data_IF_550432968990
#
_entry.id   IF_550432968990
#
_cell.length_a   1.000
_cell.length_b   1.000
_cell.length_c   1.000
_cell.angle_alpha   90.00
_cell.angle_beta   90.00
_cell.angle_gamma   90.00
#
_symmetry.space_group_name_H-M   'P 1'
#
loop_
_entity.id
_entity.type
_entity.pdbx_description
1 polymer ?
#
# COMPACT_ATOMS: atom_id res chain seq x y z
N UNK A 1 -25.96 15.06 2.10
CA UNK A 1 -24.80 16.20 1.57
C UNK A 1 -24.33 15.14 0.34
N UNK A 2 -23.96 15.97 -0.75
CA UNK A 2 -23.57 15.26 -1.87
C UNK A 2 -21.69 15.07 -2.17
N UNK A 3 -21.31 14.19 -2.11
CA UNK A 3 -19.83 14.02 -1.97
C UNK A 3 -19.85 14.54 -3.44
N UNK A 4 -18.83 15.84 -3.83
CA UNK A 4 -18.28 15.55 -5.20
C UNK A 4 -17.98 14.51 -5.73
N UNK A 5 -18.23 13.89 -6.54
CA UNK A 5 -17.45 12.78 -6.87
C UNK A 5 -16.04 13.08 -7.57
N UNK A 6 -14.49 13.20 -7.14
CA UNK A 6 -13.37 13.29 -7.90
C UNK A 6 -13.65 12.26 -8.89
N UNK A 7 -13.21 12.24 -10.26
CA UNK A 7 -12.59 10.94 -10.89
C UNK A 7 -11.74 10.08 -10.14
N UNK A 8 -12.13 9.32 -9.49
CA UNK A 8 -11.14 8.05 -8.62
C UNK A 8 -10.26 7.56 -10.29
N UNK A 9 -8.55 7.78 -10.29
CA UNK A 9 -7.82 6.56 -11.37
C UNK A 9 -8.22 5.61 -10.65
N UNK A 10 -9.02 4.55 -11.58
CA UNK A 10 -9.25 3.17 -10.93
C UNK A 10 -8.75 2.10 -12.06
N UNK A 11 -7.61 1.15 -11.67
CA UNK A 11 -7.36 0.23 -12.28
C UNK A 11 -7.75 -1.13 -12.06
N UNK A 12 -8.25 -1.60 -13.18
CA UNK A 12 -8.78 -2.95 -12.97
C UNK A 12 -7.77 -3.91 -12.21
N UNK A 13 -8.31 -4.57 -11.15
CA UNK A 13 -7.48 -6.23 -10.64
C UNK A 13 -8.25 -7.35 -11.57
N UNK A 14 -7.79 -7.74 -11.93
CA UNK A 14 -8.45 -8.49 -13.17
C UNK A 14 -8.18 -9.94 -12.77
N UNK A 15 -6.96 -9.98 -11.90
CA UNK A 15 -6.93 -11.48 -10.69
C UNK A 15 -6.76 -11.05 -9.56
N UNK A 16 -7.60 -11.74 -8.70
CA UNK A 16 -7.27 -11.21 -7.31
C UNK A 16 -6.88 -12.52 -6.60
N UNK A 17 -6.51 -12.68 -5.87
CA UNK A 17 -5.85 -14.05 -4.58
C UNK A 17 -6.66 -14.27 -3.85
N UNK A 18 -7.43 -15.69 -4.32
CA UNK A 18 -8.75 -16.53 -3.46
C UNK A 18 -8.10 -17.44 -2.12
N UNK A 19 -7.12 -17.79 -2.36
CA UNK A 19 -6.18 -18.68 -1.83
C UNK A 19 -4.78 -18.04 -0.06
N UNK A 20 -5.50 -18.41 0.94
CA UNK A 20 -4.36 -17.74 2.04
C UNK A 20 -4.61 -19.15 3.55
N UNK A 21 -3.42 -19.00 3.92
CA UNK A 21 -3.27 -19.66 5.14
C UNK A 21 -3.73 -19.27 6.20
N UNK A 22 -4.98 -19.81 7.04
CA UNK A 22 -5.82 -19.21 8.28
C UNK A 22 -5.09 -19.78 9.45
N UNK A 23 -4.73 -18.54 10.18
CA UNK A 23 -4.24 -18.55 11.74
C UNK A 23 -5.25 -18.72 12.79
N UNK A 24 -5.88 -19.99 13.58
CA UNK A 24 -6.52 -20.38 14.68
C UNK A 24 -5.47 -20.02 15.98
N UNK A 25 -5.64 -19.08 16.49
CA UNK A 25 -4.78 -18.40 17.63
C UNK A 25 -5.70 -19.24 18.90
N UNK A 26 -4.58 -19.95 19.78
CA UNK A 26 -5.00 -20.44 21.22
C UNK A 26 -5.68 -18.95 22.18
N UNK A 27 -6.58 -19.45 22.76
CA UNK A 27 -6.96 -18.45 23.50
C UNK A 27 -6.43 -17.47 24.74
N UNK A 28 -5.22 -17.98 25.02
CA UNK A 28 -4.42 -17.79 25.71
C UNK A 28 -3.20 -16.85 25.11
N UNK A 29 -3.03 -16.71 23.67
CA UNK A 29 -2.38 -16.01 22.49
C UNK A 29 -2.62 -14.36 23.03
N UNK A 30 -1.72 -13.66 23.46
CA UNK A 30 -2.01 -12.02 23.50
C UNK A 30 -1.14 -11.70 21.88
N UNK A 31 -2.10 -10.46 22.07
CA UNK A 31 -2.08 -9.43 20.51
C UNK A 31 -0.83 -9.15 20.55
N UNK A 32 0.45 -8.85 21.98
CA UNK A 32 1.43 -8.71 21.48
C UNK A 32 2.44 -9.55 20.97
N UNK A 33 2.13 -10.90 21.45
CA UNK A 33 2.90 -11.77 20.70
C UNK A 33 2.70 -12.21 19.50
N UNK A 34 1.77 -11.82 19.06
CA UNK A 34 1.72 -11.82 17.15
C UNK A 34 2.26 -10.98 16.44
N UNK A 35 2.03 -9.17 17.78
CA UNK A 35 2.96 -8.29 16.63
C UNK A 35 3.85 -8.77 16.91
N UNK A 36 4.69 -8.95 17.69
CA UNK A 36 6.65 -9.10 18.22
C UNK A 36 6.80 -10.46 16.69
N UNK A 37 6.08 -11.25 16.40
CA UNK A 37 6.33 -12.65 15.14
C UNK A 37 6.02 -11.97 13.79
N UNK A 38 5.20 -10.46 13.72
CA UNK A 38 4.64 -9.76 12.82
C UNK A 38 6.10 -9.27 12.45
N UNK A 39 6.83 -8.54 13.94
CA UNK A 39 7.97 -7.23 13.48
C UNK A 39 9.04 -8.31 12.96
N UNK A 40 9.33 -9.68 13.51
CA UNK A 40 10.49 -10.25 13.23
C UNK A 40 10.17 -10.66 12.20
N UNK A 41 9.27 -11.22 11.12
CA UNK A 41 8.49 -11.37 10.10
C UNK A 41 8.54 -10.51 9.64
N UNK A 42 8.64 -9.69 9.04
CA UNK A 42 8.17 -8.44 8.59
C UNK A 42 8.00 -8.21 7.03
N UNK A 43 9.12 -8.71 6.36
CA UNK A 43 9.51 -9.15 5.06
C UNK A 43 8.77 -10.40 4.38
N UNK A 44 8.71 -11.58 5.40
CA UNK A 44 8.48 -13.01 4.96
C UNK A 44 7.12 -13.24 5.50
N UNK A 45 6.22 -12.45 6.49
CA UNK A 45 5.03 -12.70 6.16
C UNK A 45 4.24 -11.25 6.02
N UNK A 46 2.74 -11.47 5.83
CA UNK A 46 1.49 -10.67 5.66
C UNK A 46 0.22 -11.19 6.14
N UNK A 47 0.09 -10.58 7.17
CA UNK A 47 -1.13 -10.59 7.95
C UNK A 47 -2.13 -9.75 8.41
N UNK A 48 -3.48 -10.72 7.96
CA UNK A 48 -4.67 -9.93 8.62
C UNK A 48 -4.71 -9.56 10.30
N UNK A 49 -5.16 -8.23 10.78
CA UNK A 49 -5.48 -7.96 12.13
C UNK A 49 -6.43 -8.40 12.64
N UNK A 50 -7.32 -8.54 12.36
CA UNK A 50 -8.49 -9.61 13.18
C UNK A 50 -9.24 -10.92 12.68
N UNK A 51 -9.66 -11.67 13.49
CA UNK A 51 -10.23 -12.50 13.64
C UNK A 51 -10.99 -12.62 12.50
N UNK A 52 -11.26 -13.57 11.47
CA UNK A 52 -10.40 -14.68 11.28
C UNK A 52 -9.17 -14.31 10.57
N UNK A 53 -7.92 -14.77 11.31
CA UNK A 53 -6.57 -13.86 10.89
C UNK A 53 -6.11 -14.93 9.95
N UNK A 54 -5.54 -14.24 8.55
CA UNK A 54 -4.85 -14.79 7.68
C UNK A 54 -3.83 -14.59 7.70
N UNK A 55 -2.87 -14.98 6.53
CA UNK A 55 -1.58 -14.86 6.19
C UNK A 55 -1.31 -15.28 5.02
N UNK A 56 0.04 -14.85 4.68
CA UNK A 56 0.31 -15.16 3.35
C UNK A 56 1.88 -14.94 4.13
N UNK A 57 2.77 -16.01 2.75
CA UNK A 57 3.98 -15.95 3.63
C UNK A 57 4.08 -17.75 3.45
N UNK A 58 5.87 -18.28 3.69
CA UNK A 58 5.81 -19.56 3.35
C UNK A 58 5.55 -20.54 4.67
N UNK A 59 5.13 -21.17 4.47
CA UNK A 59 4.93 -22.29 5.42
C UNK A 59 5.29 -22.82 6.41
N UNK A 60 6.82 -22.45 6.25
CA UNK A 60 8.21 -23.05 6.91
C UNK A 60 8.39 -21.90 8.12
N UNK A 61 8.50 -20.25 7.42
CA UNK A 61 8.21 -19.51 8.15
C UNK A 61 7.10 -19.60 9.11
N UNK A 62 5.78 -19.45 8.39
CA UNK A 62 4.83 -19.41 9.13
C UNK A 62 4.62 -20.36 10.46
N UNK A 63 4.97 -21.65 10.35
CA UNK A 63 5.07 -22.44 11.47
C UNK A 63 5.99 -22.20 12.57
N UNK A 64 7.32 -21.50 11.65
CA UNK A 64 8.58 -21.03 13.35
C UNK A 64 8.02 -20.29 13.96
N UNK A 65 7.12 -18.98 13.28
CA UNK A 65 6.78 -17.82 13.39
C UNK A 65 5.71 -17.87 14.74
N UNK A 66 4.03 -18.75 14.02
CA UNK A 66 3.30 -18.84 14.74
C UNK A 66 2.75 -20.41 15.42
N UNK A 67 3.31 -21.13 14.75
CA UNK A 67 2.85 -22.42 15.36
C UNK A 67 2.92 -22.77 16.81
N UNK A 68 3.67 -22.09 17.89
CA UNK A 68 3.40 -22.27 19.19
C UNK A 68 2.03 -21.41 19.36
N UNK A 69 1.93 -20.44 19.22
CA UNK A 69 0.80 -19.58 19.01
C UNK A 69 -0.28 -20.03 18.82
N UNK A 70 -0.71 -21.01 17.40
CA UNK A 70 -1.53 -21.37 16.98
C UNK A 70 -2.77 -22.97 17.83
N UNK A 71 -3.77 -22.81 17.14
CA UNK A 71 -4.44 -23.83 17.81
C UNK A 71 -4.21 -25.09 16.41
N UNK A 72 -4.56 -24.17 14.42
CA UNK A 72 -4.70 -24.86 13.99
C UNK A 72 -3.69 -23.89 12.87
N UNK A 73 -3.38 -24.32 12.08
CA UNK A 73 -2.78 -23.54 10.66
C UNK A 73 -3.30 -24.52 9.42
N UNK A 74 -4.44 -23.76 8.39
CA UNK A 74 -4.30 -24.54 7.15
C UNK A 74 -4.69 -23.51 6.12
N UNK A 75 -4.94 -24.47 5.24
CA UNK A 75 -4.78 -23.76 3.83
C UNK A 75 -6.54 -23.17 3.53
N UNK A 76 -6.94 -22.05 3.44
CA UNK A 76 -8.51 -21.81 3.35
C UNK A 76 -8.65 -21.34 1.76
N UNK A 77 -9.61 -21.50 1.34
CA UNK A 77 -10.00 -20.11 0.42
C UNK A 77 -10.66 -18.72 0.64
N UNK A 78 -10.23 -17.74 0.98
CA UNK A 78 -11.01 -16.50 1.56
C UNK A 78 -12.21 -16.33 0.93
N UNK A 79 -13.22 -16.04 1.38
CA UNK A 79 -14.53 -15.66 0.53
C UNK A 79 -14.42 -14.60 -0.26
N UNK A 80 -15.68 -14.77 -1.15
CA UNK A 80 -15.56 -13.82 -2.52
C UNK A 80 -15.04 -12.42 -2.57
N UNK A 81 -14.94 -11.92 -3.61
CA UNK A 81 -14.84 -10.01 -3.94
C UNK A 81 -15.72 -9.80 -3.18
N UNK A 82 -16.67 -9.80 -2.74
CA UNK A 82 -18.02 -8.82 -2.13
C UNK A 82 -17.50 -8.77 -0.40
N UNK A 83 -16.76 -9.91 -0.08
CA UNK A 83 -16.37 -10.13 1.24
C UNK A 83 -15.53 -9.12 1.96
N UNK A 84 -14.44 -8.88 0.80
CA UNK A 84 -13.75 -7.61 0.89
C UNK A 84 -14.36 -6.28 1.51
N UNK A 85 -15.43 -6.12 1.05
CA UNK A 85 -15.95 -4.84 0.91
C UNK A 85 -16.83 -4.86 2.88
N UNK A 86 -17.12 -6.08 3.20
CA UNK A 86 -17.62 -5.74 4.23
C UNK A 86 -17.14 -6.48 5.21
N UNK A 87 -15.49 -6.62 5.32
CA UNK A 87 -14.20 -6.69 6.61
C UNK A 87 -13.44 -5.85 6.04
N UNK A 88 -12.95 -4.44 6.72
CA UNK A 88 -12.00 -3.55 7.16
C UNK A 88 -10.51 -4.29 6.94
N UNK A 89 -10.82 -5.42 8.05
CA UNK A 89 -9.42 -6.23 8.23
C UNK A 89 -8.93 -7.28 7.13
N UNK A 90 -9.61 -7.87 6.18
CA UNK A 90 -9.45 -8.76 4.94
C UNK A 90 -9.29 -7.46 3.75
N UNK A 91 -10.13 -5.75 3.70
CA UNK A 91 -9.61 -5.06 2.55
C UNK A 91 -8.11 -5.04 3.11
N UNK A 92 -7.89 -4.70 4.24
CA UNK A 92 -6.50 -4.19 4.84
C UNK A 92 -5.47 -5.08 4.69
N UNK A 93 -5.45 -6.51 4.38
CA UNK A 93 -5.16 -7.51 4.58
C UNK A 93 -4.08 -7.57 3.03
N UNK A 94 -5.32 -7.55 2.20
CA UNK A 94 -5.06 -7.43 0.31
C UNK A 94 -4.45 -5.89 0.38
N UNK A 95 -4.59 -4.72 1.05
CA UNK A 95 -3.87 -3.87 0.45
C UNK A 95 -2.61 -3.52 0.93
N UNK A 96 -2.26 -4.30 1.69
CA UNK A 96 -0.77 -4.62 2.35
C UNK A 96 -0.15 -5.47 1.45
N UNK A 97 -0.77 -6.65 1.01
CA UNK A 97 -0.07 -7.35 -0.02
C UNK A 97 0.05 -6.51 -0.84
N UNK A 98 -0.79 -5.89 -1.68
CA UNK A 98 -0.83 -4.94 -3.49
C UNK A 98 0.32 -3.96 -3.06
N UNK A 99 0.53 -3.13 -1.72
CA UNK A 99 1.32 -2.57 -2.03
C UNK A 99 2.69 -3.23 -1.54
N UNK A 100 2.77 -3.88 -1.04
CA UNK A 100 4.24 -4.87 -1.22
C UNK A 100 4.57 -5.35 -2.64
N UNK A 101 3.82 -5.80 -3.32
CA UNK A 101 3.56 -6.17 -4.58
C UNK A 101 4.24 -5.27 -5.60
N UNK A 102 3.56 -4.06 -5.88
CA UNK A 102 3.88 -2.89 -6.37
C UNK A 102 5.32 -2.27 -6.07
N UNK A 103 5.57 -2.14 -4.93
CA UNK A 103 6.74 -1.62 -4.81
C UNK A 103 8.25 -2.56 -4.87
N UNK A 104 7.89 -3.67 -4.93
CA UNK A 104 8.89 -4.90 -5.04
C UNK A 104 9.89 -4.55 -6.68
N UNK A 105 11.31 -4.41 -6.94
CA UNK A 105 11.98 -3.90 -7.29
C UNK A 105 11.35 -2.37 -8.31
N UNK A 106 10.90 -1.95 -7.52
CA UNK A 106 10.77 -0.31 -7.83
C UNK A 106 11.45 0.34 -6.97
N UNK A 107 12.04 2.07 -6.97
CA UNK A 107 12.56 2.66 -6.19
C UNK A 107 11.04 3.27 -5.47
N UNK A 108 10.62 2.58 -4.61
CA UNK A 108 9.38 2.58 -4.07
C UNK A 108 9.38 1.98 -2.29
N UNK A 109 8.98 2.66 -1.53
CA UNK A 109 9.08 1.90 -0.07
C UNK A 109 7.35 1.26 0.01
N UNK A 110 6.85 0.46 0.09
CA UNK A 110 5.67 0.46 1.18
C UNK A 110 5.47 0.40 2.33
N UNK A 111 4.43 1.12 2.37
CA UNK A 111 3.79 1.41 4.14
C UNK A 111 2.44 1.20 3.93
N UNK A 112 1.93 0.40 5.55
CA UNK A 112 0.92 -0.17 5.29
C UNK A 112 -0.02 0.68 6.91
N UNK A 113 -0.10 2.05 6.89
CA UNK A 113 -0.73 2.11 8.47
C UNK A 113 -1.90 2.53 8.33
N UNK A 114 -2.70 1.82 10.03
CA UNK A 114 -3.92 1.74 10.14
C UNK A 114 -4.77 1.00 9.10
N UNK A 115 -5.36 1.99 8.60
CA UNK A 115 -6.09 0.99 7.41
C UNK A 115 -5.15 1.81 6.05
N UNK A 116 -4.40 2.05 5.85
CA UNK A 116 -3.93 2.90 4.05
C UNK A 116 -2.84 2.21 3.88
N UNK A 117 -2.73 2.02 2.74
CA UNK A 117 -1.79 1.20 1.68
C UNK A 117 -0.79 2.54 1.24
N UNK A 118 0.32 2.46 0.89
CA UNK A 118 1.27 3.69 0.68
C UNK A 118 2.22 3.21 -0.58
N UNK A 119 2.56 3.25 -1.31
CA UNK A 119 3.88 3.57 -2.48
C UNK A 119 4.16 5.19 -2.14
N UNK A 120 5.86 4.91 -1.44
CA UNK A 120 6.28 6.15 -1.85
C UNK A 120 7.81 6.85 -2.40
N UNK A 121 7.90 6.90 -2.74
CA UNK A 121 8.97 7.80 -3.83
C UNK A 121 10.16 7.74 -3.14
N UNK A 122 11.88 6.23 -3.09
CA UNK A 122 12.42 6.39 -1.93
C UNK A 122 13.30 6.78 -2.35
N UNK A 123 14.25 7.87 -1.55
CA UNK A 123 15.16 8.81 -1.54
C UNK A 123 16.61 8.18 -1.62
N UNK A 124 16.41 6.42 -0.76
CA UNK A 124 17.57 5.86 -0.96
C UNK A 124 17.94 5.09 -1.59
N UNK A 125 16.89 4.51 -2.90
CA UNK A 125 16.89 3.61 -4.11
C UNK A 125 18.36 4.12 -4.71
N UNK A 126 19.10 3.08 -4.82
CA UNK A 126 20.02 2.88 -6.00
C UNK A 126 19.70 3.62 -7.67
N UNK A 127 18.96 2.87 -7.86
CA UNK A 127 18.68 3.52 -9.31
C UNK A 127 17.15 4.07 -8.98
N UNK A 128 16.76 5.40 -9.50
CA UNK A 128 15.08 6.05 -9.26
C UNK A 128 15.46 7.33 -10.18
N UNK A 129 15.63 6.23 -11.54
CA UNK A 129 15.29 6.62 -12.83
C UNK A 129 14.15 6.18 -13.42
N UNK A 130 13.53 5.04 -12.77
CA UNK A 130 11.92 4.76 -12.88
C UNK A 130 11.07 6.42 -12.52
N UNK A 131 11.58 7.61 -11.19
CA UNK A 131 11.04 8.27 -10.77
C UNK A 131 10.94 9.41 -11.90
N UNK A 132 11.54 9.29 -13.08
CA UNK A 132 11.40 10.45 -13.98
C UNK A 132 10.19 10.75 -14.46
N UNK A 133 9.30 9.93 -14.33
CA UNK A 133 7.96 10.52 -14.74
C UNK A 133 7.12 11.59 -13.75
N UNK A 134 7.99 11.33 -12.62
CA UNK A 134 6.73 11.88 -11.18
C UNK A 134 8.21 13.49 -11.56
N UNK A 135 9.18 12.94 -11.45
CA UNK A 135 10.29 14.25 -11.53
C UNK A 135 9.70 15.39 -12.40
N UNK A 136 9.27 14.91 -13.65
CA UNK A 136 8.78 15.91 -15.06
C UNK A 136 7.76 16.39 -14.49
N UNK A 137 6.73 16.19 -13.68
CA UNK A 137 5.38 16.81 -13.21
C UNK A 137 5.34 17.65 -12.05
N UNK A 138 6.82 17.43 -10.80
CA UNK A 138 6.82 18.14 -9.74
C UNK A 138 7.72 18.63 -9.56
N UNK A 139 9.13 18.44 -10.12
CA UNK A 139 10.44 18.32 -9.70
C UNK A 139 10.83 17.52 -8.76
N UNK A 140 11.57 17.76 -8.33
CA UNK A 140 12.18 16.90 -6.99
C UNK A 140 10.74 16.40 -5.79
N UNK A 141 11.19 15.26 -6.00
CA UNK A 141 10.44 14.07 -5.43
C UNK A 141 10.21 13.89 -4.18
N UNK A 142 11.39 14.38 -2.98
CA UNK A 142 11.71 14.18 -1.98
C UNK A 142 12.40 14.83 -1.72
N UNK A 143 12.43 15.14 -0.05
CA UNK A 143 14.01 16.54 0.58
C UNK A 143 13.40 16.81 1.55
N UNK A 144 14.23 17.00 2.71
CA UNK A 144 13.75 17.45 4.06
C UNK A 144 12.72 19.38 3.90
N UNK A 145 12.02 19.43 4.49
CA UNK A 145 11.55 21.06 5.18
C UNK A 145 12.16 21.76 5.86
N UNK A 146 12.75 22.57 5.14
CA UNK A 146 13.94 23.24 5.91
C UNK A 146 13.24 24.02 7.10
N UNK A 147 13.99 24.19 8.30
CA UNK A 147 13.69 24.76 9.34
C UNK A 147 12.53 23.99 10.34
N UNK A 148 12.01 22.84 9.64
CA UNK A 148 11.19 22.42 10.43
C UNK A 148 11.33 20.82 10.91
N UNK A 149 11.83 20.67 12.32
CA UNK A 149 11.43 19.44 13.54
C UNK A 149 10.63 19.17 14.23
N UNK A 150 11.02 17.65 14.82
CA UNK A 150 10.02 17.80 15.42
C UNK A 150 10.13 17.87 17.02
N UNK A 151 9.10 17.66 17.68
CA UNK A 151 9.46 18.03 19.32
C UNK A 151 9.83 16.90 19.66
N UNK A 152 10.89 17.06 20.81
CA UNK A 152 11.16 15.81 21.94
C UNK A 152 10.46 15.87 22.59
N UNK A 153 9.91 14.55 23.18
CA UNK A 153 8.75 14.22 24.04
C UNK A 153 9.58 12.61 25.22
N UNK A 154 8.64 12.29 26.21
CA UNK A 154 9.23 11.04 26.91
C UNK A 154 9.14 10.12 26.16
N UNK A 155 8.23 10.02 24.80
CA UNK A 155 8.22 8.74 24.12
C UNK A 155 9.47 8.86 23.04
N UNK A 156 9.77 10.44 22.59
CA UNK A 156 11.04 10.57 21.06
C UNK A 156 11.80 11.37 21.92
N UNK A 157 12.85 11.04 22.57
CA UNK A 157 13.78 12.20 23.76
C UNK A 157 14.75 13.34 22.70
N UNK A 158 14.90 12.27 20.91
CA UNK A 158 15.60 13.53 20.03
C UNK A 158 14.31 14.03 19.17
N UNK A 159 14.84 15.45 18.70
CA UNK A 159 14.45 16.11 17.91
C UNK A 159 14.76 15.85 16.31
N UNK A 160 13.43 15.44 15.44
CA UNK A 160 14.11 14.64 14.28
C UNK A 160 13.71 15.72 12.85
N UNK A 161 15.01 15.96 12.25
CA UNK A 161 14.57 16.70 10.90
C UNK A 161 13.40 16.32 10.04
N UNK A 162 12.30 16.80 9.85
CA UNK A 162 10.98 16.50 9.19
C UNK A 162 11.28 16.75 7.72
N UNK A 163 11.31 15.49 7.11
CA UNK A 163 11.31 15.40 5.47
C UNK A 163 10.14 14.89 4.94
N UNK A 164 10.23 14.65 3.51
CA UNK A 164 8.91 14.04 2.56
C UNK A 164 9.39 13.60 1.55
N UNK A 165 8.49 13.26 0.77
CA UNK A 165 8.00 12.17 -0.17
C UNK A 165 7.36 12.87 -0.53
N UNK A 166 7.13 12.61 -2.33
CA UNK A 166 5.50 11.77 -3.50
C UNK A 166 5.55 10.36 -2.98
N UNK A 167 4.20 9.96 -2.52
CA UNK A 167 3.45 9.16 -2.46
C UNK A 167 2.32 8.41 -3.18
N UNK A 168 1.67 8.08 -3.19
CA UNK A 168 0.65 7.18 -3.67
C UNK A 168 -0.15 6.35 -2.83
N UNK A 169 -1.41 7.07 -2.44
CA UNK A 169 -2.73 6.26 -1.58
C UNK A 169 -3.06 5.16 -2.54
N UNK A 170 -3.25 3.77 -1.95
CA UNK A 170 -3.39 2.50 -2.70
C UNK A 170 -5.00 2.48 -1.73
N UNK A 171 -6.07 1.85 -2.33
CA UNK A 171 -7.38 1.44 -1.67
C UNK A 171 -7.99 0.52 -3.09
N UNK A 172 -8.31 -0.22 -2.09
CA UNK A 172 -9.25 -1.25 -3.01
C UNK A 172 -10.61 -1.17 -3.14
N UNK A 173 -11.46 -1.38 -4.18
CA UNK A 173 -13.16 -0.90 -3.93
C UNK A 173 -13.56 -2.03 -4.75
N UNK A 174 -14.37 -2.40 -4.69
CA UNK A 174 -15.62 -3.21 -5.42
C UNK A 174 -16.77 -2.70 -6.30
N UNK A 175 -16.75 -2.46 -7.46
CA UNK A 175 -18.02 -1.71 -7.77
C UNK A 175 -18.37 -2.83 -9.61
N UNK A 176 -19.86 -3.01 -9.58
CA UNK A 176 -20.37 -3.61 -10.52
C UNK A 176 -19.99 -4.78 -10.49
N UNK A 177 -19.28 -5.83 -9.57
CA UNK A 177 -19.16 -6.83 -9.65
C UNK A 177 -17.39 -7.21 -10.18
N UNK A 178 -16.58 -6.25 -10.14
CA UNK A 178 -15.38 -6.13 -10.37
C UNK A 178 -14.35 -5.29 -9.34
N UNK A 179 -13.37 -6.00 -8.97
CA UNK A 179 -12.08 -5.55 -8.00
C UNK A 179 -11.69 -4.02 -8.74
N UNK A 180 -11.18 -2.90 -8.19
CA UNK A 180 -10.60 -2.28 -8.56
C UNK A 180 -9.82 -1.52 -7.70
N UNK A 181 -8.23 -0.84 -8.01
CA UNK A 181 -7.18 -0.41 -7.17
C UNK A 181 -7.45 0.99 -7.62
N UNK A 182 -7.92 1.74 -6.48
CA UNK A 182 -7.80 3.11 -6.10
C UNK A 182 -6.80 3.88 -5.91
N UNK A 183 -5.92 4.69 -6.89
CA UNK A 183 -4.68 5.31 -7.06
C UNK A 183 -5.40 6.94 -6.21
N UNK A 184 -4.75 7.46 -5.23
CA UNK A 184 -4.66 8.65 -5.16
C UNK A 184 -3.31 9.18 -4.84
N UNK A 185 -2.75 10.19 -5.89
CA UNK A 185 -1.64 10.73 -5.39
C UNK A 185 -1.27 11.94 -4.06
N UNK A 186 -0.41 11.88 -3.15
CA UNK A 186 -0.35 12.61 -2.12
C UNK A 186 1.25 12.55 -1.57
N UNK A 187 1.38 13.21 -0.01
CA UNK A 187 2.91 13.35 -0.24
C UNK A 187 2.94 12.77 1.22
N UNK A 188 4.06 11.71 1.52
CA UNK A 188 4.49 11.21 2.99
C UNK A 188 5.33 12.15 3.71
N UNK A 189 5.33 12.25 5.00
CA UNK A 189 5.94 13.06 5.88
C UNK A 189 6.46 12.09 6.40
N UNK A 190 7.95 12.43 6.80
CA UNK A 190 8.82 11.46 8.04
C UNK A 190 9.41 12.43 9.05
N UNK A 191 9.40 11.80 10.61
CA UNK A 191 8.45 10.86 11.13
C UNK A 191 6.84 11.38 11.04
N UNK A 192 6.12 10.12 10.93
CA UNK A 192 4.80 10.18 10.77
C UNK A 192 3.89 10.95 11.49
N UNK A 193 4.40 11.20 12.55
CA UNK A 193 3.82 12.35 14.07
C UNK A 193 4.01 13.78 13.57
N UNK A 194 4.77 14.42 12.62
CA UNK A 194 5.43 15.53 12.19
C UNK A 194 4.14 15.96 10.97
N UNK A 195 3.21 14.75 10.70
CA UNK A 195 2.53 15.87 9.13
C UNK A 195 1.68 17.24 9.80
N UNK A 196 0.88 16.91 11.07
CA UNK A 196 0.10 17.80 11.52
C UNK A 196 1.25 19.02 11.95
N UNK A 197 2.52 19.37 11.98
CA UNK A 197 3.51 20.68 11.95
C UNK A 197 3.36 20.70 10.59
N UNK A 198 3.54 19.79 9.09
CA UNK A 198 3.26 20.27 7.82
C UNK A 198 2.55 20.69 7.40
N UNK A 199 1.55 21.31 7.81
CA UNK A 199 0.33 21.58 7.05
C UNK A 199 0.48 22.60 5.70
N UNK A 200 1.19 23.79 6.46
CA UNK A 200 1.70 24.79 5.25
C UNK A 200 2.35 24.38 4.28
N UNK A 201 3.07 23.50 4.37
CA UNK A 201 4.28 22.66 3.46
C UNK A 201 3.45 21.90 1.93
N UNK A 202 2.76 21.29 3.35
CA UNK A 202 1.50 20.02 2.05
C UNK A 202 0.37 20.85 1.23
N UNK A 203 0.09 22.03 1.87
CA UNK A 203 -0.75 23.50 1.55
C UNK A 203 -0.10 23.99 -0.07
N UNK A 204 1.26 24.50 0.48
CA UNK A 204 1.59 25.04 -1.07
C UNK A 204 2.23 23.81 -1.76
N UNK A 205 2.88 22.73 -1.63
CA UNK A 205 3.47 21.50 -2.20
C UNK A 205 1.88 21.05 -3.26
N UNK A 206 0.34 21.04 -2.49
CA UNK A 206 -0.29 20.25 -3.53
C UNK A 206 -1.41 21.32 -3.73
N UNK A 207 -0.85 22.95 -3.99
CA UNK A 207 -1.77 24.17 -4.05
C UNK A 207 -1.97 23.96 -6.02
N UNK A 208 -1.25 23.66 -6.25
CA UNK A 208 -1.23 23.68 -7.39
C UNK A 208 -2.02 22.62 -8.34
N UNK A 209 -2.07 21.72 -7.91
CA UNK A 209 -2.55 19.92 -8.15
C UNK A 209 -3.88 19.91 -8.63
N UNK A 210 -4.13 20.52 -9.38
CA UNK A 210 -5.51 20.86 -9.64
C UNK A 210 -5.91 20.04 -11.62
N UNK A 211 -6.76 19.58 -11.77
CA UNK A 211 -7.35 19.13 -13.06
C UNK A 211 -6.07 18.53 -14.31
N UNK A 212 -5.34 19.23 -14.71
CA UNK A 212 -4.20 19.01 -15.64
C UNK A 212 -2.97 18.58 -14.99
N UNK A 213 -2.45 19.28 -13.85
CA UNK A 213 -1.35 18.72 -13.22
C UNK A 213 -1.35 17.48 -11.95
N UNK A 214 -2.79 17.30 -11.72
CA UNK A 214 -3.52 16.20 -11.23
C UNK A 214 -3.49 14.71 -11.98
N UNK A 215 -3.80 15.01 -13.40
CA UNK A 215 -3.90 13.89 -14.52
C UNK A 215 -2.64 13.35 -14.83
N UNK A 216 -1.71 14.62 -15.01
CA UNK A 216 -0.18 14.50 -15.03
C UNK A 216 0.16 13.37 -14.13
N UNK A 217 0.44 13.92 -12.76
CA UNK A 217 0.93 13.43 -12.01
C UNK A 217 0.60 11.76 -11.85
N UNK A 218 -0.74 11.52 -12.18
CA UNK A 218 -1.26 10.57 -12.16
C UNK A 218 -0.73 9.29 -13.23
N UNK A 219 -0.22 10.15 -13.80
CA UNK A 219 -0.12 9.01 -15.50
C UNK A 219 1.45 8.91 -15.30
N UNK A 220 2.03 10.08 -14.41
CA UNK A 220 3.75 9.26 -13.82
C UNK A 220 3.62 8.40 -13.18
N UNK A 221 2.70 8.07 -11.77
CA UNK A 221 2.04 7.15 -11.54
C UNK A 221 2.14 5.96 -11.95
N UNK A 222 0.96 6.20 -13.03
CA UNK A 222 0.84 4.67 -13.61
C UNK A 222 1.87 4.20 -14.66
N UNK A 223 2.94 5.52 -15.08
CA UNK A 223 4.20 4.86 -15.99
C UNK A 223 5.08 4.25 -15.13
N UNK A 224 5.28 4.66 -13.52
CA UNK A 224 6.17 3.88 -12.68
C UNK A 224 5.68 2.55 -12.24
N UNK A 225 4.34 2.13 -12.38
CA UNK A 225 3.78 0.89 -11.97
C UNK A 225 3.51 -0.17 -12.98
N UNK A 226 3.89 0.24 -14.53
CA UNK A 226 3.29 -0.39 -15.40
C UNK A 226 4.36 -0.57 -16.61
N UNK A 227 5.56 0.92 -16.31
CA UNK A 227 6.43 1.47 -17.83
C UNK A 227 5.68 1.35 -19.17
N UNK A 228 5.65 0.56 -20.12
CA UNK A 228 4.75 0.86 -21.61
C UNK A 228 4.17 -0.82 -21.52
N UNK A 229 3.97 -1.27 -20.26
CA UNK A 229 3.01 -2.53 -20.58
C UNK A 229 1.59 -1.92 -20.06
N UNK A 230 0.54 -3.02 -21.15
CA UNK A 230 -0.89 -2.73 -20.67
C UNK A 230 -1.27 -3.44 -19.96
N UNK A 231 -0.60 -4.41 -19.22
CA UNK A 231 -1.09 -5.09 -18.20
C UNK A 231 0.33 -5.84 -17.26
N UNK A 232 0.49 -5.77 -15.88
CA UNK A 232 1.53 -6.31 -14.76
C UNK A 232 0.79 -7.49 -14.13
N UNK A 233 1.37 -8.09 -14.01
CA UNK A 233 1.22 -9.32 -12.98
C UNK A 233 2.35 -9.43 -11.72
N UNK A 234 2.00 -9.14 -10.56
CA UNK A 234 2.29 -9.04 -9.08
C UNK A 234 2.47 -9.79 -8.23
N UNK A 235 3.67 -9.93 -7.09
CA UNK A 235 3.49 -10.51 -6.53
C UNK A 235 4.11 -10.21 -5.09
N UNK A 236 4.04 -10.11 -3.83
CA UNK A 236 4.67 -9.42 -2.41
C UNK A 236 6.12 -10.15 -2.36
N UNK A 237 6.12 -12.28 -2.79
CA UNK A 237 7.64 -12.40 -2.21
C UNK A 237 8.08 -12.97 -3.24
N UNK A 238 9.42 -13.60 -3.95
CA UNK A 238 10.04 -13.88 -4.32
C UNK A 238 9.53 -15.42 -4.85
N UNK A 239 9.27 -15.97 -3.72
CA UNK A 239 9.03 -17.22 -4.41
C UNK A 239 7.43 -17.96 -3.35
N UNK A 240 7.44 -19.10 -3.18
CA UNK A 240 6.25 -19.58 -3.05
C UNK A 240 4.84 -19.96 -4.24
N UNK A 241 4.03 -20.84 -3.39
CA UNK A 241 2.84 -21.84 -3.99
C UNK A 241 1.75 -20.64 -4.00
N UNK A 242 0.20 -20.45 -4.59
CA UNK A 242 -0.27 -19.60 -4.89
C UNK A 242 -1.41 -19.29 -3.22
N UNK A 243 -0.86 -19.94 -2.28
CA UNK A 243 -1.66 -20.00 -0.75
C UNK A 243 0.01 -18.99 -0.40
N UNK A 244 0.81 -19.15 -0.32
CA UNK A 244 2.24 -18.70 0.19
C UNK A 244 2.45 -16.92 -0.43
N UNK A 245 2.38 -17.05 -1.76
CA UNK A 245 2.30 -15.73 -2.76
C UNK A 245 1.38 -15.49 -3.34
N UNK A 246 0.73 -14.48 -2.93
CA UNK A 246 -0.61 -13.58 -3.75
C UNK A 246 -0.26 -13.16 -4.80
N UNK A 247 -0.70 -13.96 -6.04
CA UNK A 247 -0.52 -12.80 -7.59
C UNK A 247 -1.23 -11.91 -7.13
N UNK A 248 -1.74 -10.58 -7.75
CA UNK A 248 -2.44 -9.67 -8.36
C UNK A 248 -2.23 -9.52 -9.71
N UNK A 249 -3.38 -9.24 -10.77
CA UNK A 249 -3.15 -9.35 -11.77
C UNK A 249 -3.78 -7.66 -12.21
N UNK A 250 -3.24 -6.44 -12.84
CA UNK A 250 -3.58 -5.46 -12.95
C UNK A 250 -3.60 -4.83 -14.61
N UNK A 251 -4.64 -4.17 -14.67
CA UNK A 251 -4.54 -3.31 -16.21
C UNK A 251 -4.16 -1.61 -16.09
N UNK A 252 -3.45 -1.36 -16.99
CA UNK A 252 -3.48 0.12 -16.98
C UNK A 252 -4.64 0.77 -17.34
N UNK A 253 -5.13 0.43 -18.22
CA UNK A 253 -6.27 1.47 -18.84
C UNK A 253 -7.66 1.75 -17.56
N UNK A 254 -7.45 2.90 -17.12
CA UNK A 254 -8.62 2.83 -15.97
C UNK A 254 -10.26 3.50 -17.02
N UNK A 255 -11.02 3.29 -16.38
CA UNK A 255 -12.36 2.90 -16.55
C UNK A 255 -12.92 4.03 -16.60
N UNK A 256 -12.49 5.08 -15.88
CA UNK A 256 -13.39 6.72 -15.64
C UNK A 256 -12.44 7.38 -16.59
N UNK A 257 -11.49 7.22 -18.00
CA UNK A 257 -11.10 7.69 -18.48
C UNK A 257 -12.48 8.20 -20.18
N UNK A 258 -13.81 8.74 -19.70
CA UNK A 258 -14.07 9.57 -20.75
C UNK A 258 -13.70 10.81 -21.69
N UNK A 259 -13.04 10.13 -22.54
CA UNK A 259 -12.57 11.11 -23.34
C UNK A 259 -14.17 11.00 -24.30
N UNK A 260 -14.76 12.60 -23.36
CA UNK A 260 -15.97 12.93 -25.28
C UNK A 260 -15.23 12.85 -26.40
N UNK A 261 -15.21 12.18 -27.01
CA UNK A 261 -15.40 11.90 -28.64
C UNK A 261 -17.08 11.91 -29.08
N UNK A 262 -17.32 12.94 -29.02
CA UNK A 262 -18.21 13.41 -30.19
C UNK A 262 -17.89 14.30 -30.70
#
# INVERSE_FOLDING_TARGET
MSSKLRPYHALPITQFPVNCIELDFKETTERDSIRQVEGDYIESVITSRTSPYYCWGKEQVIQKGFGELCKTIKHVEIPSESSILENDSLKGFYENALSRSLSRNLPLLSRYTRHTAWLIADSHAEDQTRLDPLFKVVGKEFGDIKGLYTEASEQYPDSQQVSWSEALKLSIDVKAGRVWLLIEPDIWIWPMRARRLAVQFLDERKKNRYNNKYNQLLDAWISILFEEQAEIKVTPFKDGNLDENPGFKLHRRTAYSKRSHV
#
